data_IF_729950512529
#
_entry.id   IF_729950512529
#
_cell.length_a   1.000
_cell.length_b   1.000
_cell.length_c   1.000
_cell.angle_alpha   90.00
_cell.angle_beta   90.00
_cell.angle_gamma   90.00
#
_symmetry.space_group_name_H-M   'P 1'
#
loop_
_entity.id
_entity.type
_entity.pdbx_description
1 polymer ?
#
# COMPACT_ATOMS: atom_id res chain seq x y z
N UNK A 1 10.16 -6.62 9.32
CA UNK A 1 9.76 -5.24 8.19
C UNK A 1 9.53 -6.67 6.84
N UNK A 2 9.07 -6.62 6.19
CA UNK A 2 8.36 -7.41 5.13
C UNK A 2 9.26 -7.31 3.68
N UNK A 3 10.46 -7.77 2.72
CA UNK A 3 10.91 -7.45 1.76
C UNK A 3 9.82 -6.55 0.77
N UNK A 4 10.06 -5.88 0.29
CA UNK A 4 8.92 -5.34 -0.94
C UNK A 4 9.14 -5.87 -2.46
N UNK A 5 8.26 -6.28 -2.83
CA UNK A 5 8.38 -7.05 -4.33
C UNK A 5 9.21 -5.88 -5.30
N UNK A 6 10.06 -6.96 -6.18
CA UNK A 6 11.00 -6.20 -6.99
C UNK A 6 11.42 -7.07 -8.35
N UNK A 7 11.91 -6.14 -9.32
CA UNK A 7 12.16 -6.81 -10.71
C UNK A 7 13.86 -6.23 -10.53
N UNK A 8 14.21 -7.30 -11.81
CA UNK A 8 15.97 -6.31 -12.39
C UNK A 8 17.08 -5.47 -11.55
N UNK A 9 17.27 -6.66 -10.96
CA UNK A 9 18.16 -6.29 -9.89
C UNK A 9 17.73 -5.40 -8.46
N UNK A 10 16.22 -5.41 -8.49
CA UNK A 10 16.01 -4.95 -7.27
C UNK A 10 15.59 -3.62 -7.28
N UNK A 11 15.56 -3.18 -8.69
CA UNK A 11 15.15 -1.34 -9.28
C UNK A 11 13.87 -1.52 -9.47
N UNK A 12 13.07 -1.77 -9.71
CA UNK A 12 11.42 -1.71 -10.14
C UNK A 12 11.14 -2.00 -9.20
N UNK A 13 10.32 -1.45 -8.18
CA UNK A 13 9.85 -1.61 -6.61
C UNK A 13 8.55 -1.65 -6.78
N UNK A 14 7.32 -2.09 -6.44
CA UNK A 14 5.96 -1.95 -6.15
C UNK A 14 5.95 -1.69 -4.99
N UNK A 15 5.85 -1.01 -4.67
CA UNK A 15 5.53 -0.24 -3.53
C UNK A 15 4.27 -0.03 -2.49
N UNK A 16 3.30 -0.10 -3.13
CA UNK A 16 1.83 -0.51 -2.82
C UNK A 16 0.65 -0.80 -3.72
N UNK A 17 -0.42 -1.39 -3.36
CA UNK A 17 -1.50 -1.40 -3.68
C UNK A 17 -2.65 -0.81 -2.49
N UNK A 18 -3.39 0.18 -2.76
CA UNK A 18 -4.35 0.92 -1.69
C UNK A 18 -5.45 1.00 -2.55
N UNK A 19 -6.85 0.80 -1.76
CA UNK A 19 -7.76 0.22 -1.80
C UNK A 19 -9.01 0.86 -1.06
N UNK A 20 -10.30 1.43 -1.20
CA UNK A 20 -11.40 0.70 0.02
C UNK A 20 -11.17 -0.66 0.51
N UNK A 21 -11.67 -0.84 1.70
CA UNK A 21 -11.69 -2.09 2.25
C UNK A 21 -13.14 -2.51 2.07
N UNK A 22 -14.09 -1.57 1.81
CA UNK A 22 -15.49 -2.20 0.96
C UNK A 22 -16.15 -0.85 0.46
N UNK A 23 -16.86 -1.18 -0.52
CA UNK A 23 -17.61 -0.70 -1.28
C UNK A 23 -19.29 -1.22 -1.75
N UNK A 24 -19.99 -0.32 -2.14
CA UNK A 24 -21.41 -0.80 -2.29
C UNK A 24 -21.90 -1.62 -3.74
N UNK A 25 -22.32 -2.34 -3.54
CA UNK A 25 -22.87 -3.21 -5.12
C UNK A 25 -23.33 -2.15 -5.97
N UNK A 26 -22.50 -2.52 -7.47
CA UNK A 26 -22.59 -1.38 -8.54
C UNK A 26 -21.79 -0.28 -9.02
N UNK A 27 -21.21 0.07 -7.62
CA UNK A 27 -20.18 0.97 -7.33
C UNK A 27 -19.12 0.77 -7.91
N UNK A 28 -17.90 1.71 -7.86
CA UNK A 28 -17.02 1.29 -8.71
C UNK A 28 -15.55 1.37 -7.78
N UNK A 29 -14.87 0.59 -7.30
CA UNK A 29 -13.70 0.10 -6.72
C UNK A 29 -11.95 1.21 -7.47
N UNK A 30 -11.76 2.10 -6.81
CA UNK A 30 -10.42 2.60 -7.29
C UNK A 30 -9.40 1.69 -6.39
N UNK A 31 -8.36 1.21 -7.48
CA UNK A 31 -6.99 0.84 -6.77
C UNK A 31 -5.99 2.24 -7.13
N UNK A 32 -5.05 2.18 -6.31
CA UNK A 32 -4.21 3.07 -6.29
C UNK A 32 -3.07 2.20 -6.16
N UNK A 33 -2.11 1.97 -7.53
CA UNK A 33 -0.73 0.84 -7.57
C UNK A 33 0.71 1.80 -7.75
N UNK A 34 1.24 1.97 -6.57
CA UNK A 34 2.19 2.50 -6.43
C UNK A 34 3.74 1.90 -7.00
N UNK A 35 4.52 2.77 -7.91
CA UNK A 35 5.43 1.55 -8.28
C UNK A 35 6.77 2.56 -8.13
N UNK A 36 7.62 2.72 -7.85
CA UNK A 36 9.28 3.15 -7.51
C UNK A 36 10.42 2.49 -8.43
N UNK A 37 11.06 3.27 -10.19
CA UNK A 37 11.80 3.15 -10.39
C UNK A 37 13.15 3.75 -9.82
N UNK A 38 14.32 2.91 -9.21
CA UNK A 38 15.82 3.53 -8.32
C UNK A 38 16.51 3.21 -9.59
N UNK A 39 16.21 2.50 -10.79
CA UNK A 39 17.91 3.29 -11.70
C UNK A 39 17.21 4.14 -12.11
N UNK A 40 18.85 4.96 -12.52
CA UNK A 40 19.01 6.31 -13.27
C UNK A 40 17.91 6.32 -14.57
N UNK A 41 17.89 4.90 -15.18
CA UNK A 41 17.26 4.86 -16.27
C UNK A 41 17.17 3.32 -16.84
N UNK A 42 16.08 2.73 -17.40
CA UNK A 42 16.51 1.17 -18.18
C UNK A 42 17.08 1.65 -19.45
N UNK A 43 17.92 0.76 -19.51
CA UNK A 43 18.90 0.88 -21.13
C UNK A 43 18.38 1.19 -22.66
N UNK A 44 17.81 2.49 -23.16
CA UNK A 44 17.18 2.66 -24.25
C UNK A 44 17.08 1.36 -25.22
N UNK A 45 18.23 0.51 -25.03
CA UNK A 45 18.74 -1.00 -26.15
C UNK A 45 17.95 -1.96 -25.64
N UNK A 46 17.72 -2.05 -24.36
CA UNK A 46 17.23 -3.29 -23.78
C UNK A 46 15.84 -3.59 -24.53
N UNK A 47 14.80 -4.61 -24.85
CA UNK A 47 13.78 -4.85 -25.53
C UNK A 47 12.49 -4.73 -24.78
N UNK A 48 12.60 -4.25 -22.92
CA UNK A 48 12.07 -3.73 -22.36
C UNK A 48 10.64 -2.47 -22.60
N UNK A 49 10.34 -2.24 -24.17
CA UNK A 49 9.56 -0.99 -24.65
C UNK A 49 8.20 -1.22 -24.60
N UNK A 50 7.73 -1.03 -23.81
CA UNK A 50 5.83 -0.89 -23.57
C UNK A 50 4.99 -0.12 -24.33
N UNK A 51 5.01 -0.18 -25.73
CA UNK A 51 4.38 0.68 -26.34
C UNK A 51 4.87 2.08 -26.50
N UNK A 52 5.84 2.74 -26.26
CA UNK A 52 6.51 3.71 -26.01
C UNK A 52 7.89 3.72 -26.62
N UNK A 53 8.37 4.97 -27.23
CA UNK A 53 9.65 4.62 -28.10
C UNK A 53 10.82 4.57 -26.72
N UNK A 54 10.63 4.47 -25.69
CA UNK A 54 11.60 4.38 -24.74
C UNK A 54 11.17 3.11 -23.76
N UNK A 55 12.42 3.04 -23.26
CA UNK A 55 12.31 0.88 -22.28
C UNK A 55 11.62 1.75 -21.05
N UNK A 56 11.12 0.27 -20.79
CA UNK A 56 10.16 0.57 -19.71
C UNK A 56 9.51 -0.81 -19.02
N UNK A 57 8.51 -0.44 -18.45
CA UNK A 57 7.65 -1.62 -17.83
C UNK A 57 6.31 -1.55 -17.50
N UNK A 58 5.64 -2.61 -17.65
CA UNK A 58 3.91 -2.69 -17.29
C UNK A 58 3.74 -3.00 -16.12
N UNK A 59 3.02 -1.85 -15.74
CA UNK A 59 1.77 -2.11 -14.35
C UNK A 59 0.45 -2.99 -14.56
N UNK A 60 0.34 -4.16 -13.95
CA UNK A 60 -0.72 -4.95 -14.45
C UNK A 60 -1.57 -5.34 -12.70
N UNK A 61 -3.01 -5.55 -12.86
CA UNK A 61 -3.93 -5.33 -12.18
C UNK A 61 -5.01 -6.52 -12.24
N UNK A 62 -5.44 -7.45 -11.60
CA UNK A 62 -6.51 -8.38 -11.67
C UNK A 62 -7.37 -8.17 -10.51
N UNK A 63 -8.70 -8.35 -10.63
CA UNK A 63 -9.76 -8.95 -9.47
C UNK A 63 -9.75 -10.07 -9.61
N UNK A 64 -10.07 -11.40 -8.50
CA UNK A 64 -10.11 -12.19 -8.63
C UNK A 64 -11.47 -12.43 -7.75
N UNK A 65 -12.72 -12.87 -7.88
CA UNK A 65 -14.06 -13.06 -7.62
C UNK A 65 -13.99 -14.08 -6.59
N UNK A 66 -15.10 -14.23 -5.89
CA UNK A 66 -15.54 -15.09 -5.42
C UNK A 66 -15.37 -16.59 -5.26
N UNK A 67 -15.68 -16.81 -6.75
CA UNK A 67 -15.68 -17.65 -7.58
C UNK A 67 -14.20 -18.64 -7.53
N UNK A 68 -13.32 -17.91 -7.86
CA UNK A 68 -11.69 -17.73 -7.75
C UNK A 68 -11.31 -17.79 -9.03
N UNK A 69 -12.11 -17.02 -9.67
CA UNK A 69 -11.40 -16.73 -11.36
C UNK A 69 -11.03 -15.13 -11.76
N UNK A 70 -10.04 -15.14 -11.74
CA UNK A 70 -9.38 -13.70 -11.97
C UNK A 70 -9.31 -13.14 -13.13
N UNK A 71 -9.95 -12.06 -12.89
CA UNK A 71 -9.88 -11.18 -14.36
C UNK A 71 -9.00 -10.45 -14.27
N UNK A 72 -8.23 -10.13 -15.69
CA UNK A 72 -7.17 -9.20 -15.72
C UNK A 72 -7.53 -8.01 -16.29
N UNK A 73 -7.03 -6.92 -16.16
CA UNK A 73 -7.20 -5.54 -16.82
C UNK A 73 -6.44 -5.18 -17.65
N UNK A 74 -6.29 -4.10 -18.40
CA UNK A 74 -5.58 -3.30 -18.80
C UNK A 74 -4.56 -3.03 -18.42
N UNK A 75 -3.11 -3.48 -19.32
CA UNK A 75 -2.21 -2.85 -18.55
C UNK A 75 -1.76 -1.92 -18.84
N UNK A 76 -0.69 -0.71 -17.97
CA UNK A 76 0.01 0.38 -17.95
C UNK A 76 1.17 0.28 -18.50
N UNK A 77 1.57 0.96 -19.47
CA UNK A 77 3.13 0.96 -19.86
C UNK A 77 3.75 2.08 -19.12
N UNK A 78 4.63 2.29 -18.50
CA UNK A 78 5.85 3.42 -17.80
C UNK A 78 6.86 3.41 -18.00
N UNK A 79 7.55 4.64 -18.40
CA UNK A 79 8.73 5.13 -18.38
C UNK A 79 9.95 4.18 -17.64
N UNK A 80 10.89 3.83 -18.00
CA UNK A 80 12.22 3.55 -17.62
C UNK A 80 12.81 4.24 -16.91
N UNK A 81 12.39 5.34 -16.47
CA UNK A 81 12.85 6.39 -15.70
C UNK A 81 12.99 6.84 -14.30
N UNK A 82 14.34 7.37 -13.34
CA UNK A 82 13.97 7.60 -12.08
C UNK A 82 13.29 8.16 -11.27
N UNK A 83 11.96 7.70 -11.09
CA UNK A 83 10.90 8.34 -10.71
C UNK A 83 9.85 7.39 -10.20
N UNK A 84 8.82 7.79 -9.34
CA UNK A 84 7.86 7.04 -8.66
C UNK A 84 6.78 7.41 -9.15
N UNK A 85 5.94 6.25 -10.07
CA UNK A 85 4.80 6.43 -10.66
C UNK A 85 3.39 5.98 -9.90
N UNK A 86 1.98 6.53 -10.00
CA UNK A 86 0.87 6.26 -9.64
C UNK A 86 0.24 5.25 -10.45
N UNK A 87 -0.51 4.38 -10.69
CA UNK A 87 -1.74 4.45 -11.64
C UNK A 87 -2.76 3.76 -10.95
N UNK A 88 -4.03 5.19 -11.24
CA UNK A 88 -5.48 4.66 -10.47
C UNK A 88 -6.00 4.23 -11.47
N UNK A 89 -6.71 2.81 -10.70
CA UNK A 89 -7.65 1.79 -11.85
C UNK A 89 -8.83 1.35 -10.99
N UNK A 90 -9.66 1.75 -11.68
CA UNK A 90 -11.04 1.54 -11.42
C UNK A 90 -11.38 0.15 -11.88
N UNK A 91 -12.67 -0.83 -10.98
CA UNK A 91 -13.01 -2.36 -11.05
C UNK A 91 -14.57 -2.18 -10.93
N UNK A 92 -15.17 -2.00 -11.89
CA UNK A 92 -17.09 -2.55 -12.16
C UNK A 92 -17.21 -3.36 -10.62
N UNK A 93 -17.62 -3.32 -10.16
CA UNK A 93 -18.54 -4.11 -8.84
C UNK A 93 -19.74 -4.60 -9.61
N UNK A 94 -19.57 -6.33 -9.36
CA UNK A 94 -20.64 -6.49 -9.08
C UNK A 94 -21.36 -6.25 -8.42
N UNK A 95 -23.25 -6.92 -8.27
CA UNK A 95 -24.25 -5.93 -7.50
C UNK A 95 -23.97 -7.63 -6.74
N UNK A 96 -23.60 -8.54 -7.12
CA UNK A 96 -23.34 -9.38 -5.98
C UNK A 96 -22.34 -8.95 -4.81
N UNK A 97 -23.03 -9.12 -3.45
CA UNK A 97 -22.01 -9.36 -2.21
C UNK A 97 -21.12 -10.31 -2.56
N UNK A 98 -20.12 -10.00 -2.01
CA UNK A 98 -18.92 -11.17 -1.50
C UNK A 98 -17.20 -10.59 -1.48
N UNK A 99 -16.11 -11.03 -0.76
CA UNK A 99 -15.53 -10.74 -0.67
C UNK A 99 -14.30 -10.90 -1.81
N UNK A 100 -13.54 -10.14 -2.43
CA UNK A 100 -12.85 -9.93 -3.89
C UNK A 100 -11.17 -9.60 -3.30
N UNK A 101 -10.55 -10.38 -4.15
CA UNK A 101 -8.83 -10.04 -3.82
C UNK A 101 -8.51 -9.26 -5.14
N UNK A 102 -7.88 -7.97 -5.01
CA UNK A 102 -7.28 -6.82 -6.01
C UNK A 102 -5.83 -7.48 -5.71
N UNK A 103 -4.91 -7.74 -7.01
CA UNK A 103 -4.00 -8.18 -6.92
C UNK A 103 -3.40 -7.13 -8.34
N UNK A 104 -1.78 -6.88 -7.71
CA UNK A 104 -1.14 -6.05 -8.66
C UNK A 104 0.04 -6.51 -8.99
N UNK A 105 0.81 -6.30 -9.77
CA UNK A 105 2.13 -6.57 -10.06
C UNK A 105 3.14 -5.83 -11.32
N UNK A 106 4.66 -5.55 -11.10
CA UNK A 106 4.97 -5.06 -12.38
C UNK A 106 5.83 -6.29 -13.38
N UNK A 107 5.74 -6.04 -14.71
CA UNK A 107 6.48 -6.91 -15.53
C UNK A 107 7.19 -6.05 -16.47
N UNK A 108 8.66 -6.48 -16.74
CA UNK A 108 9.44 -5.82 -17.57
C UNK A 108 9.33 -6.79 -18.97
N UNK A 109 9.03 -4.88 -19.71
CA UNK A 109 8.08 -5.82 -21.16
C UNK A 109 9.02 -6.72 -21.97
N UNK A 110 10.10 -6.69 -21.67
CA UNK A 110 11.12 -7.71 -22.80
C UNK A 110 11.55 -8.97 -22.18
N UNK A 111 12.08 -8.65 -21.24
CA UNK A 111 12.44 -10.06 -20.58
C UNK A 111 11.10 -10.86 -19.63
N UNK A 112 10.41 -10.56 -19.81
CA UNK A 112 9.42 -10.88 -19.18
C UNK A 112 8.95 -10.98 -17.44
N UNK A 113 10.18 -10.63 -16.77
CA UNK A 113 10.32 -10.64 -15.42
C UNK A 113 9.61 -9.75 -14.67
N UNK A 114 9.00 -10.04 -13.80
CA UNK A 114 7.80 -9.85 -13.13
C UNK A 114 8.29 -9.27 -11.40
N UNK A 115 7.48 -8.37 -10.82
CA UNK A 115 7.61 -8.66 -9.32
C UNK A 115 7.17 -9.86 -8.83
N UNK A 116 7.42 -9.94 -7.39
CA UNK A 116 6.33 -10.55 -6.59
C UNK A 116 4.41 -9.46 -6.98
N UNK A 117 3.60 -10.14 -5.87
CA UNK A 117 2.27 -9.90 -5.90
C UNK A 117 2.00 -9.13 -4.92
N UNK A 118 1.42 -7.89 -5.22
CA UNK A 118 0.83 -7.45 -3.89
C UNK A 118 -0.71 -7.65 -3.87
N UNK A 119 -1.33 -8.32 -2.97
CA UNK A 119 -3.03 -8.30 -2.82
C UNK A 119 -3.48 -7.75 -1.79
N UNK A 120 -4.52 -7.60 -1.88
CA UNK A 120 -5.78 -6.56 -1.07
C UNK A 120 -6.69 -7.21 -0.87
N UNK A 121 -8.05 -7.27 0.08
CA UNK A 121 -9.36 -7.79 0.02
C UNK A 121 -10.28 -6.55 -0.25
N UNK A 122 -11.45 -6.84 -1.16
CA UNK A 122 -11.91 -5.88 -0.98
C UNK A 122 -13.97 -6.62 -1.04
N UNK A 123 -14.29 -6.16 0.37
CA UNK A 123 -15.52 -6.56 0.35
C UNK A 123 -16.78 -5.73 -0.43
N UNK A 124 -17.61 -6.12 -0.59
CA UNK A 124 -18.70 -5.65 -1.84
C UNK A 124 -20.44 -6.17 -0.51
N UNK A 125 -20.57 -5.02 0.37
CA UNK A 125 -22.02 -5.01 1.37
C UNK A 125 -22.40 -3.65 1.29
N UNK A 126 -23.80 -4.02 1.38
CA UNK A 126 -24.76 -3.77 1.29
C UNK A 126 -24.37 -2.63 2.70
N UNK A 127 -24.05 -1.40 3.46
CA UNK A 127 -24.65 -1.28 4.39
C UNK A 127 -26.21 -0.69 4.57
N UNK A 128 -26.90 -1.63 5.45
CA UNK A 128 -28.27 -1.27 5.82
C UNK A 128 -28.22 0.26 5.98
N UNK A 129 -29.43 1.03 5.91
CA UNK A 129 -29.71 2.17 6.21
C UNK A 129 -29.87 2.58 7.74
N UNK A 130 -28.98 3.83 8.41
CA UNK A 130 -29.46 3.79 9.33
C UNK A 130 -30.46 3.74 9.82
N UNK A 131 -31.30 2.90 10.45
CA UNK A 131 -32.15 3.37 10.95
C UNK A 131 -32.43 4.53 12.01
N UNK A 132 -33.09 5.29 11.56
CA UNK A 132 -33.62 7.06 12.80
C UNK A 132 -33.26 6.17 13.72
N UNK A 133 -32.90 6.98 15.22
CA UNK A 133 -32.50 6.59 16.22
C UNK A 133 -33.86 7.14 16.76
N UNK A 134 -34.77 6.48 17.18
CA UNK A 134 -35.77 7.26 17.61
C UNK A 134 -36.38 7.45 18.84
N UNK A 135 -35.08 8.90 19.13
CA UNK A 135 -35.25 8.76 20.53
C UNK A 135 -36.23 9.40 20.93
N UNK A 136 -36.60 8.57 21.84
CA UNK A 136 -37.76 8.63 22.66
C UNK A 136 -37.73 9.89 23.48
N UNK A 137 -39.04 10.84 23.75
CA UNK A 137 -39.15 12.08 23.90
C UNK A 137 -39.51 11.19 25.23
N UNK A 138 -38.32 11.19 26.33
CA UNK A 138 -39.19 11.47 27.59
C UNK A 138 -38.52 12.79 28.65
N UNK A 139 -40.29 13.31 28.60
CA UNK A 139 -40.66 14.61 28.69
C UNK A 139 -40.40 14.00 30.55
N UNK A 140 -39.72 14.37 31.00
CA UNK A 140 -39.57 14.82 32.37
C UNK A 140 -39.15 15.77 32.85
N UNK A 141 -40.92 16.93 33.31
CA UNK A 141 -40.69 18.02 33.93
C UNK A 141 -40.03 17.80 35.51
N UNK A 142 -39.52 19.09 36.18
CA UNK A 142 -39.55 19.09 37.13
C UNK A 142 -38.26 18.92 38.13
N UNK A 143 -37.56 20.32 38.20
CA UNK A 143 -36.53 20.72 39.22
C UNK A 143 -35.97 21.85 39.25
N UNK A 144 -36.17 23.57 39.86
CA UNK A 144 -35.47 24.41 40.05
C UNK A 144 -33.85 24.24 40.77
N UNK A 145 -32.87 24.92 40.19
CA UNK A 145 -31.92 25.33 41.15
C UNK A 145 -30.70 25.49 40.73
N UNK A 146 -30.90 26.69 40.66
CA UNK A 146 -29.74 27.81 40.31
C UNK A 146 -27.55 27.58 39.94
N UNK A 147 -27.03 28.04 39.13
CA UNK A 147 -26.04 27.84 38.54
C UNK A 147 -25.01 28.32 39.03
N UNK A 148 -24.50 28.17 40.43
CA UNK A 148 -23.38 28.28 40.72
C UNK A 148 -22.91 27.36 42.19
N UNK A 149 -21.67 26.46 42.08
CA UNK A 149 -20.84 25.87 42.74
C UNK A 149 -19.97 25.61 42.02
N UNK A 150 -18.52 25.54 41.97
CA UNK A 150 -17.53 24.69 41.56
C UNK A 150 -17.36 23.21 42.78
N UNK A 151 -17.76 22.03 42.41
CA UNK A 151 -17.19 21.02 43.27
C UNK A 151 -15.62 20.54 42.87
N UNK A 152 -14.85 20.66 44.04
CA UNK A 152 -13.55 21.03 43.16
C UNK A 152 -12.71 18.92 43.23
N UNK A 153 -11.88 18.85 43.25
CA UNK A 153 -10.98 18.36 43.44
C UNK A 153 -10.04 16.77 42.48
N UNK A 154 -9.16 17.36 41.73
CA UNK A 154 -7.78 16.17 41.91
C UNK A 154 -6.86 16.97 40.97
N UNK A 155 -5.59 17.69 41.73
CA UNK A 155 -4.66 17.77 41.23
C UNK A 155 -3.10 17.21 40.83
N UNK A 156 -2.83 16.64 39.70
CA UNK A 156 -1.92 15.84 39.87
C UNK A 156 -0.45 16.54 40.62
N UNK A 157 0.78 15.66 41.42
CA UNK A 157 1.82 16.05 41.83
C UNK A 157 2.60 16.02 41.16
N UNK A 158 3.49 16.77 40.63
CA UNK A 158 4.88 17.42 39.93
C UNK A 158 5.82 16.37 40.85
N UNK A 159 5.89 15.18 40.65
CA UNK A 159 7.28 14.76 40.95
C UNK A 159 7.70 12.98 40.65
N UNK A 160 8.15 13.50 39.28
CA UNK A 160 8.58 12.35 38.78
C UNK A 160 9.46 13.11 37.40
N UNK A 161 11.11 12.89 37.71
CA UNK A 161 11.65 13.18 36.83
C UNK A 161 12.06 12.49 35.65
N UNK A 162 11.35 12.88 34.34
CA UNK A 162 11.78 12.19 33.47
C UNK A 162 13.39 12.22 33.02
N UNK A 163 13.94 11.24 32.90
CA UNK A 163 15.09 10.69 33.10
C UNK A 163 15.44 10.56 31.42
N UNK A 164 15.43 11.59 30.60
CA UNK A 164 15.85 11.91 29.44
C UNK A 164 17.34 11.77 29.05
N UNK A 165 18.59 10.96 29.55
CA UNK A 165 19.72 10.79 29.29
C UNK A 165 20.00 9.21 29.05
N UNK A 166 20.54 8.89 27.61
CA UNK A 166 21.99 7.94 27.37
C UNK A 166 21.31 6.57 26.47
N UNK A 167 21.56 7.33 25.09
CA UNK A 167 21.07 6.18 24.13
C UNK A 167 21.50 6.92 22.75
N UNK A 168 22.90 7.38 22.48
CA UNK A 168 23.57 7.87 21.30
C UNK A 168 24.90 7.00 21.40
N UNK A 169 25.03 5.67 21.38
CA UNK A 169 26.24 5.04 21.50
C UNK A 169 26.43 3.36 21.00
N UNK A 170 25.70 3.11 20.02
CA UNK A 170 25.16 2.38 19.02
C UNK A 170 25.12 2.63 17.68
N UNK A 171 25.29 3.62 17.04
CA UNK A 171 24.92 3.86 15.41
C UNK A 171 26.29 3.86 14.87
N UNK A 172 27.17 3.25 15.44
CA UNK A 172 28.60 3.80 14.76
C UNK A 172 29.34 2.45 14.40
N UNK A 173 28.93 1.27 14.56
CA UNK A 173 29.31 -0.09 14.51
C UNK A 173 28.69 -0.79 13.30
N UNK A 174 27.77 -0.98 12.75
CA UNK A 174 26.78 -1.44 11.75
C UNK A 174 27.42 -0.57 11.00
N UNK A 175 27.61 -0.05 10.39
CA UNK A 175 28.15 0.57 8.48
C UNK A 175 29.50 -0.70 8.15
N UNK A 176 30.23 -0.79 9.53
CA UNK A 176 31.57 -1.53 8.98
C UNK A 176 31.21 -2.60 8.46
N UNK A 177 30.05 -3.85 8.90
CA UNK A 177 30.36 -4.78 8.17
C UNK A 177 29.37 -5.21 7.05
N UNK A 178 28.80 -3.98 6.39
CA UNK A 178 28.13 -4.39 5.19
C UNK A 178 29.01 -4.13 3.91
N UNK A 179 30.12 -3.39 4.14
CA UNK A 179 31.08 -3.40 2.93
C UNK A 179 31.91 -5.51 2.34
N UNK A 180 31.98 -5.79 3.41
CA UNK A 180 32.50 -7.08 3.03
C UNK A 180 31.56 -8.21 2.09
N UNK A 181 29.95 -8.39 2.57
CA UNK A 181 28.81 -8.95 1.72
C UNK A 181 29.11 -9.00 0.33
N UNK A 182 29.34 -7.16 -0.45
CA UNK A 182 29.10 -7.14 -1.47
C UNK A 182 29.96 -7.78 -2.49
N UNK A 183 31.41 -8.15 -1.61
CA UNK A 183 32.62 -8.57 -3.11
C UNK A 183 32.39 -10.17 -3.34
N UNK A 184 32.03 -10.61 -2.46
CA UNK A 184 31.72 -11.92 -2.44
C UNK A 184 31.13 -12.55 -3.55
N UNK A 185 30.25 -12.00 -3.80
CA UNK A 185 28.67 -12.39 -4.99
C UNK A 185 29.19 -11.63 -6.22
N UNK A 186 30.14 -11.65 -6.74
CA UNK A 186 30.55 -11.13 -8.15
C UNK A 186 31.38 -11.88 -8.91
N UNK A 187 31.48 -13.22 -8.18
CA UNK A 187 32.88 -14.12 -8.51
C UNK A 187 33.03 -15.97 -9.13
N UNK A 188 31.57 -16.10 -9.58
CA UNK A 188 31.25 -16.93 -9.61
C UNK A 188 30.01 -17.40 -10.86
N UNK A 189 30.63 -16.72 -11.83
CA UNK A 189 30.08 -17.95 -13.46
C UNK A 189 30.50 -16.81 -15.00
N UNK A 190 31.75 -17.39 -14.19
CA UNK A 190 32.71 -17.58 -15.91
C UNK A 190 34.03 -18.72 -15.78
N UNK A 191 33.37 -19.87 -15.82
CA UNK A 191 33.84 -20.85 -16.52
C UNK A 191 33.30 -22.00 -17.81
N UNK A 192 33.25 -22.29 -19.17
CA UNK A 192 32.87 -23.52 -19.36
C UNK A 192 32.47 -24.34 -19.31
#
# INVERSE_FOLDING_TARGET
>A
MGSLPTTKGGNVVLKELALPDSVEPGEMAEAQIRVKNRAIVINPLDGDRCNNPVAGYKMRAGLTLPSGETVYTNEKCVAGDFSNHTWAKTFEVPDDGGDYTVEAWVEMTGSGKTTDTLEQSLSITSTPPETPDDGGSDDNDGGNGLPWLPSGGSTPDPSDPLNIGGQMDKLLLVVGLIAVAWAADSGAEVIS
#
